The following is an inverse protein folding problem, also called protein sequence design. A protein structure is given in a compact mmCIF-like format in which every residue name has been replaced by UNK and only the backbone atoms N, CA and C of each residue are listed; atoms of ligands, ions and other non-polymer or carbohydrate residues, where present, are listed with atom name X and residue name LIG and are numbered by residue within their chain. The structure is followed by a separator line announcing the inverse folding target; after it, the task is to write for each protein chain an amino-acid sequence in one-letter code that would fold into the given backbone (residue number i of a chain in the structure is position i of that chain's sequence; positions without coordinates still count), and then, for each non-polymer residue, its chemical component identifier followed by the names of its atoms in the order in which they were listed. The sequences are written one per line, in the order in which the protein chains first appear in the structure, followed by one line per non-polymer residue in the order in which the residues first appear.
data_IF_087622851811
#
_entry.id   IF_087622851811
#
_cell.length_a   1.000
_cell.length_b   1.000
_cell.length_c   1.000
_cell.angle_alpha   90.00
_cell.angle_beta   90.00
_cell.angle_gamma   90.00
#
_symmetry.space_group_name_H-M   'P 1'
#
loop_
_entity.id
_entity.type
_entity.pdbx_description
1 polymer ?
#
# COMPACT_ATOMS: atom_id res chain seq x y z
N UNK A 1 -26.24 1.04 -47.06
CA UNK A 1 -24.66 0.98 -46.22
C UNK A 1 -24.60 1.60 -45.03
N UNK A 2 -25.64 2.79 -45.09
CA UNK A 2 -25.77 3.76 -44.06
C UNK A 2 -26.27 3.12 -42.78
N UNK A 3 -27.18 2.21 -42.81
CA UNK A 3 -28.18 1.90 -41.82
C UNK A 3 -27.41 1.06 -40.95
N UNK A 4 -26.52 0.17 -41.07
CA UNK A 4 -25.12 -0.47 -40.33
C UNK A 4 -24.25 0.08 -39.54
N UNK A 5 -24.22 1.42 -40.03
CA UNK A 5 -23.26 2.59 -39.21
C UNK A 5 -24.02 3.31 -38.00
N UNK A 6 -25.32 3.05 -37.88
CA UNK A 6 -26.26 3.36 -36.80
C UNK A 6 -26.82 2.85 -35.78
N UNK A 7 -26.69 1.15 -36.44
CA UNK A 7 -27.13 0.05 -35.07
C UNK A 7 -25.46 -0.03 -34.57
N UNK A 8 -24.36 0.63 -34.77
CA UNK A 8 -23.44 0.35 -34.36
C UNK A 8 -23.05 1.50 -32.82
N UNK A 9 -23.18 2.80 -33.69
CA UNK A 9 -23.75 3.57 -32.92
C UNK A 9 -24.70 3.81 -31.81
N UNK A 10 -25.51 2.67 -31.73
CA UNK A 10 -26.47 2.35 -30.48
C UNK A 10 -26.02 1.34 -29.61
N UNK A 11 -25.14 0.27 -30.34
CA UNK A 11 -24.75 -0.72 -28.95
C UNK A 11 -23.45 -0.05 -27.92
N UNK A 12 -23.35 1.26 -28.79
CA UNK A 12 -22.34 2.01 -27.77
C UNK A 12 -22.88 3.07 -26.79
N UNK A 13 -24.36 3.03 -26.79
CA UNK A 13 -25.02 3.30 -25.48
C UNK A 13 -24.65 2.88 -24.67
N UNK A 14 -24.06 3.50 -23.50
CA UNK A 14 -24.55 3.28 -22.31
C UNK A 14 -23.96 1.92 -21.87
N UNK A 15 -22.82 1.99 -21.32
CA UNK A 15 -22.95 1.09 -20.10
C UNK A 15 -23.07 2.25 -19.32
N UNK A 16 -24.38 2.11 -18.55
CA UNK A 16 -24.63 2.98 -17.67
C UNK A 16 -23.14 2.70 -16.26
N UNK A 17 -22.66 4.04 -15.81
CA UNK A 17 -21.44 3.71 -14.65
C UNK A 17 -22.21 3.99 -13.77
N UNK A 18 -23.08 3.26 -13.24
CA UNK A 18 -23.89 3.06 -11.88
C UNK A 18 -23.23 3.54 -10.57
N UNK A 19 -21.84 3.27 -10.53
CA UNK A 19 -21.02 2.99 -9.54
C UNK A 19 -20.64 4.84 -9.62
N UNK A 20 -20.99 5.56 -10.89
CA UNK A 20 -20.59 6.89 -10.63
C UNK A 20 -21.69 7.78 -9.92
N UNK A 21 -22.90 7.37 -10.11
CA UNK A 21 -23.90 7.18 -9.54
C UNK A 21 -24.37 7.34 -7.94
N UNK A 22 -23.34 6.79 -7.39
CA UNK A 22 -23.61 6.55 -5.76
C UNK A 22 -23.49 7.71 -4.87
N UNK A 23 -24.11 7.90 -3.95
CA UNK A 23 -23.78 9.04 -3.10
C UNK A 23 -22.43 8.95 -2.00
N UNK A 24 -21.51 10.33 -2.52
CA UNK A 24 -20.43 10.19 -1.59
C UNK A 24 -20.40 8.98 -0.47
N UNK A 25 -21.23 9.49 0.23
CA UNK A 25 -21.45 8.44 1.49
C UNK A 25 -21.00 7.22 1.45
N UNK A 26 -21.51 6.40 0.33
CA UNK A 26 -21.53 5.33 -0.15
C UNK A 26 -20.35 4.29 -0.75
N UNK A 27 -19.95 5.53 -1.71
CA UNK A 27 -18.33 5.22 -1.94
C UNK A 27 -17.34 5.21 -1.13
N UNK A 28 -17.49 6.57 -0.07
CA UNK A 28 -16.83 6.22 1.35
C UNK A 28 -16.78 5.12 1.63
N UNK A 29 -17.36 4.44 2.11
CA UNK A 29 -18.19 3.05 2.42
C UNK A 29 -17.41 1.87 1.63
N UNK A 30 -17.67 1.95 0.74
CA UNK A 30 -16.36 1.06 -0.51
C UNK A 30 -15.53 0.75 -0.70
N UNK A 31 -15.12 2.77 -0.42
CA UNK A 31 -13.50 2.10 -0.28
C UNK A 31 -12.73 2.29 1.19
N UNK A 32 -13.79 1.97 2.28
CA UNK A 32 -13.36 1.75 4.01
C UNK A 32 -13.16 0.02 3.46
N UNK A 33 -13.54 -0.74 2.54
CA UNK A 33 -12.97 -2.03 2.58
C UNK A 33 -11.92 -2.45 1.87
N UNK A 34 -11.50 -1.57 0.83
CA UNK A 34 -10.17 -1.95 0.20
C UNK A 34 -8.96 -1.11 0.71
N UNK A 35 -7.99 -1.84 0.60
CA UNK A 35 -6.56 -1.46 0.76
C UNK A 35 -6.44 -0.06 0.71
N UNK A 36 -5.60 0.81 1.50
CA UNK A 36 -5.06 1.84 1.10
C UNK A 36 -4.77 2.27 -0.51
N UNK A 37 -3.55 1.90 -0.55
CA UNK A 37 -3.39 1.82 -1.64
C UNK A 37 -4.35 1.58 -3.06
N UNK A 38 -5.32 1.06 -3.28
CA UNK A 38 -6.68 0.77 -3.64
C UNK A 38 -7.25 1.93 -3.54
N UNK A 39 -7.16 2.17 -2.61
CA UNK A 39 -8.20 3.34 -2.15
C UNK A 39 -7.96 4.63 -2.53
N UNK A 40 -6.36 5.08 -2.64
CA UNK A 40 -6.05 5.95 -3.39
C UNK A 40 -5.83 6.03 -5.09
N UNK A 41 -5.29 4.86 -5.26
CA UNK A 41 -5.35 4.88 -6.88
C UNK A 41 -6.48 4.98 -7.50
N UNK A 42 -7.69 4.37 -6.80
CA UNK A 42 -9.29 4.51 -7.62
C UNK A 42 -9.48 6.00 -7.41
N UNK A 43 -8.94 7.00 -6.96
CA UNK A 43 -9.31 8.54 -7.22
C UNK A 43 -8.44 9.38 -7.92
N UNK A 44 -7.80 8.51 -8.87
CA UNK A 44 -7.43 8.34 -10.59
C UNK A 44 -8.79 8.26 -11.51
N UNK A 45 -9.68 7.11 -10.87
CA UNK A 45 -10.75 7.52 -11.86
C UNK A 45 -12.34 8.15 -12.32
N UNK A 46 -11.46 9.08 -11.02
CA UNK A 46 -12.75 10.20 -11.59
C UNK A 46 -12.77 11.55 -10.63
N UNK A 47 -12.85 12.69 -10.97
CA UNK A 47 -12.64 14.01 -10.12
C UNK A 47 -13.47 13.82 -9.16
N UNK A 48 -14.64 13.39 -8.60
CA UNK A 48 -15.38 12.79 -7.83
C UNK A 48 -14.57 12.00 -6.62
N UNK A 49 -14.31 10.95 -6.79
CA UNK A 49 -12.97 9.88 -6.40
C UNK A 49 -12.16 10.55 -5.79
N UNK A 50 -11.18 11.64 -6.57
CA UNK A 50 -10.03 12.28 -5.82
C UNK A 50 -10.03 12.63 -4.45
N UNK A 51 -11.38 12.98 -4.07
CA UNK A 51 -11.42 13.13 -2.37
C UNK A 51 -12.24 12.52 -1.30
N UNK A 52 -12.44 11.17 -1.64
CA UNK A 52 -13.35 10.81 -0.76
C UNK A 52 -12.51 9.79 0.47
N UNK A 53 -11.51 9.29 -0.41
CA UNK A 53 -10.74 8.62 0.69
C UNK A 53 -9.75 9.19 1.85
N UNK A 54 -9.90 11.01 1.23
CA UNK A 54 -9.34 11.26 2.48
C UNK A 54 -9.71 11.94 3.47
N UNK A 55 -11.06 11.24 3.55
CA UNK A 55 -12.39 10.98 4.58
C UNK A 55 -12.72 9.86 5.55
N UNK A 56 -12.01 8.61 4.76
CA UNK A 56 -11.71 6.87 5.26
C UNK A 56 -11.59 7.77 6.51
N UNK A 57 -11.76 6.35 7.84
CA UNK A 57 -11.76 5.96 8.85
C UNK A 57 -10.46 4.86 9.32
N UNK A 58 -10.48 4.21 8.42
CA UNK A 58 -9.89 2.99 8.15
C UNK A 58 -8.62 3.22 6.70
N UNK A 59 -7.40 2.55 7.80
CA UNK A 59 -6.20 2.61 7.13
C UNK A 59 -6.02 1.67 7.04
N UNK A 60 -5.02 0.79 5.81
CA UNK A 60 -3.96 -0.50 6.08
C UNK A 60 -2.96 -0.16 5.28
N UNK A 61 -1.83 -0.54 5.61
CA UNK A 61 -0.73 -0.16 4.83
C UNK A 61 0.30 -1.50 5.11
N UNK A 62 0.53 -2.01 3.80
CA UNK A 62 1.20 -3.06 3.89
C UNK A 62 2.39 -3.04 2.97
N UNK A 63 3.63 -3.41 2.97
CA UNK A 63 5.18 -3.30 2.51
C UNK A 63 4.75 -4.46 1.27
N UNK A 64 5.11 -3.52 0.33
CA UNK A 64 4.79 -4.38 -1.35
C UNK A 64 5.82 -5.21 -1.18
N UNK A 65 7.22 -5.83 -0.81
CA UNK A 65 8.26 -6.92 -0.51
C UNK A 65 7.91 -7.63 -0.44
N UNK A 66 6.17 -8.34 0.36
CA UNK A 66 5.50 -9.21 1.15
C UNK A 66 4.80 -9.29 0.16
N UNK A 67 4.34 -9.13 -1.30
CA UNK A 67 3.31 -9.49 -2.19
C UNK A 67 4.07 -9.94 -3.23
N UNK A 68 4.39 -11.31 -3.53
CA UNK A 68 5.17 -11.75 -4.63
C UNK A 68 4.59 -11.41 -5.96
N UNK A 69 3.23 -10.75 -6.11
CA UNK A 69 2.46 -10.73 -7.42
C UNK A 69 1.49 -9.62 -7.82
N UNK A 70 1.47 -8.42 -6.79
CA UNK A 70 0.45 -7.27 -6.96
C UNK A 70 0.64 -6.14 -8.01
N UNK A 71 1.72 -6.51 -8.76
CA UNK A 71 2.53 -5.53 -10.06
C UNK A 71 2.31 -4.55 -9.89
N UNK A 72 2.12 -3.84 -8.76
CA UNK A 72 2.71 -2.11 -8.57
C UNK A 72 4.13 -1.58 -8.17
N UNK A 73 5.26 -1.75 -8.69
CA UNK A 73 6.34 -1.48 -8.74
C UNK A 73 6.09 0.59 -8.79
N UNK A 74 6.79 0.48 -7.45
CA UNK A 74 6.98 2.03 -7.15
C UNK A 74 8.23 2.64 -7.66
N UNK A 75 8.72 1.93 -8.33
CA UNK A 75 9.83 2.68 -9.05
C UNK A 75 9.54 3.04 -10.19
N UNK A 76 9.67 4.49 -10.66
CA UNK A 76 9.82 4.85 -11.73
C UNK A 76 10.70 4.12 -13.03
N UNK A 77 9.68 3.69 -13.89
CA UNK A 77 10.20 3.26 -15.81
C UNK A 77 11.26 3.97 -16.26
N UNK A 78 12.47 5.04 -15.59
CA UNK A 78 13.28 5.31 -15.94
C UNK A 78 14.95 4.41 -15.84
N UNK A 79 15.11 4.03 -17.16
CA UNK A 79 15.68 3.22 -17.10
C UNK A 79 17.28 3.04 -17.09
N UNK A 80 18.07 1.73 -16.30
CA UNK A 80 19.19 1.05 -17.54
C UNK A 80 19.37 -0.20 -16.72
N UNK A 81 18.90 -1.57 -17.31
CA UNK A 81 19.05 -2.02 -17.59
C UNK A 81 20.46 -2.73 -17.65
N UNK A 82 21.04 -2.49 -15.68
CA UNK A 82 22.35 -3.38 -15.63
C UNK A 82 22.77 -2.81 -14.09
N UNK A 83 22.47 -3.16 -13.41
CA UNK A 83 22.92 -3.36 -11.87
C UNK A 83 22.39 -4.42 -10.95
N UNK A 84 22.62 -5.68 -10.68
CA UNK A 84 22.44 -6.65 -9.93
C UNK A 84 23.23 -5.91 -8.44
N UNK A 85 22.28 -4.84 -7.51
CA UNK A 85 22.14 -4.98 -6.30
C UNK A 85 21.06 -3.80 -5.60
N UNK A 86 19.84 -4.59 -6.27
CA UNK A 86 18.56 -3.95 -5.65
C UNK A 86 18.49 -4.47 -4.30
N UNK A 87 19.08 -3.91 -3.22
CA UNK A 87 18.70 -3.94 -1.79
C UNK A 87 16.86 -4.16 -1.49
N UNK A 88 16.69 -3.60 -2.68
CA UNK A 88 15.24 -3.19 -2.10
C UNK A 88 14.68 -2.32 -1.49
N UNK A 89 16.15 -1.48 -1.47
CA UNK A 89 15.57 0.43 -1.16
C UNK A 89 14.60 0.64 -1.17
N UNK A 90 14.48 1.19 -3.29
CA UNK A 90 13.67 2.04 -3.75
C UNK A 90 11.81 1.58 -3.37
N UNK A 91 12.07 0.13 -2.99
CA UNK A 91 10.44 -0.09 -2.37
C UNK A 91 10.11 0.44 -1.49
N UNK A 92 10.86 0.41 -0.62
CA UNK A 92 11.00 0.88 0.45
C UNK A 92 10.83 2.15 0.87
N UNK A 93 11.66 3.03 0.21
CA UNK A 93 11.67 4.70 0.21
C UNK A 93 10.27 4.94 -0.91
N UNK A 94 10.14 3.97 -2.00
CA UNK A 94 7.93 4.46 -2.16
C UNK A 94 7.40 4.21 -1.65
N UNK A 95 7.15 3.21 -0.33
CA UNK A 95 6.24 2.93 0.75
C UNK A 95 6.14 3.92 1.78
N UNK A 96 6.97 4.40 2.41
CA UNK A 96 7.44 5.45 3.39
C UNK A 96 6.95 6.90 2.55
N UNK A 97 7.01 7.16 1.46
CA UNK A 97 6.63 8.33 0.58
C UNK A 97 5.40 8.52 0.65
N UNK A 98 4.78 7.21 0.03
CA UNK A 98 3.27 6.76 -0.05
C UNK A 98 2.42 7.09 1.37
N UNK A 99 3.06 6.46 2.17
CA UNK A 99 2.41 6.35 3.63
C UNK A 99 2.12 7.84 3.85
N UNK A 100 3.76 8.59 4.08
CA UNK A 100 3.96 9.97 4.32
C UNK A 100 3.09 10.78 3.46
N UNK A 101 3.07 10.74 2.37
CA UNK A 101 1.93 11.45 1.57
C UNK A 101 0.13 11.36 2.14
N UNK A 102 0.50 10.12 2.69
CA UNK A 102 -1.49 9.76 2.64
C UNK A 102 -1.74 10.50 3.84
N UNK A 103 -0.94 10.17 5.08
CA UNK A 103 -0.99 10.93 6.11
C UNK A 103 -1.07 12.14 6.16
N UNK A 104 -0.43 12.75 5.59
CA UNK A 104 -0.56 14.25 5.47
C UNK A 104 -1.32 14.97 4.77
N UNK A 105 -2.17 13.98 3.68
CA UNK A 105 -3.31 14.80 3.08
C UNK A 105 -4.31 14.36 3.92
N UNK A 106 -4.07 13.56 4.93
CA UNK A 106 -5.94 13.47 5.75
C UNK A 106 -6.35 14.65 6.11
N UNK A 107 -7.75 14.19 6.09
CA UNK A 107 -8.65 15.15 6.33
C UNK A 107 -9.89 15.17 7.90
N UNK A 108 -9.46 13.94 7.68
CA UNK A 108 -10.19 13.16 9.17
C UNK A 108 -9.17 13.55 10.20
N UNK A 109 -9.62 13.79 11.55
CA UNK A 109 -8.70 13.76 12.59
C UNK A 109 -8.97 12.13 13.36
N UNK A 110 -9.97 11.64 12.73
CA UNK A 110 -10.15 10.62 13.81
C UNK A 110 -9.98 8.58 12.86
N UNK A 111 -9.02 8.58 13.03
CA UNK A 111 -8.36 7.15 12.45
C UNK A 111 -9.41 6.16 13.83
N UNK A 112 -10.02 5.55 13.07
CA UNK A 112 -10.97 4.38 13.86
C UNK A 112 -9.87 3.40 14.02
N UNK A 113 -9.29 3.11 12.74
CA UNK A 113 -8.67 1.89 12.08
C UNK A 113 -7.24 1.94 11.52
N UNK A 114 -6.26 1.86 12.61
CA UNK A 114 -4.82 1.51 11.50
C UNK A 114 -4.26 -0.04 11.47
N UNK A 115 -3.94 -0.34 10.02
CA UNK A 115 -3.02 -1.47 10.20
C UNK A 115 -1.85 -1.06 9.45
N UNK A 116 -0.87 -1.08 9.90
CA UNK A 116 0.50 -1.34 9.04
C UNK A 116 1.36 -2.57 9.42
N UNK A 117 1.81 -3.41 8.36
CA UNK A 117 2.66 -3.75 7.66
C UNK A 117 4.05 -3.65 7.90
N UNK A 118 4.97 -3.93 8.25
CA UNK A 118 6.43 -3.46 7.74
C UNK A 118 7.22 -4.91 7.65
N UNK A 119 7.94 -4.95 6.72
CA UNK A 119 8.34 -6.15 6.26
C UNK A 119 10.45 -5.99 6.94
N UNK A 120 11.31 -6.75 7.08
CA UNK A 120 12.31 -6.94 6.92
C UNK A 120 12.99 -5.87 7.30
N UNK A 121 12.98 -5.68 6.31
CA UNK A 121 14.02 -3.96 5.39
C UNK A 121 13.52 -2.98 6.28
N UNK A 122 12.36 -2.88 6.83
CA UNK A 122 12.06 -1.89 7.51
C UNK A 122 12.83 -1.11 9.00
N UNK A 123 13.28 -2.77 9.56
CA UNK A 123 13.60 -2.83 10.80
C UNK A 123 15.21 -2.74 10.86
N UNK A 124 15.64 -2.66 9.22
CA UNK A 124 17.10 -2.79 9.01
C UNK A 124 17.67 -1.61 8.44
N UNK A 125 16.55 -0.46 8.42
CA UNK A 125 16.64 0.83 7.71
C UNK A 125 16.71 1.68 8.61
N UNK A 126 17.01 3.01 8.92
CA UNK A 126 16.84 3.83 9.72
C UNK A 126 15.31 4.64 9.62
N UNK A 127 14.52 4.07 8.72
CA UNK A 127 13.25 4.43 8.61
C UNK A 127 12.47 4.06 9.75
N UNK A 128 12.92 3.40 11.18
CA UNK A 128 12.08 3.67 12.17
C UNK A 128 11.14 4.62 12.84
N UNK A 129 12.18 5.96 12.42
CA UNK A 129 11.86 7.05 13.17
C UNK A 129 10.43 7.36 12.22
N UNK A 130 10.35 6.69 10.76
CA UNK A 130 8.95 6.69 10.05
C UNK A 130 7.86 6.05 10.82
N UNK A 131 7.69 4.90 11.09
CA UNK A 131 7.29 4.03 12.10
C UNK A 131 6.49 5.05 13.12
N UNK A 132 7.65 5.87 14.10
CA UNK A 132 7.03 5.55 15.11
C UNK A 132 6.18 7.38 14.95
N UNK A 133 7.04 8.24 14.08
CA UNK A 133 6.00 9.02 13.32
C UNK A 133 4.38 8.76 13.32
N UNK A 134 4.23 7.35 12.16
CA UNK A 134 2.98 7.48 11.75
C UNK A 134 2.23 6.89 12.78
N UNK A 135 2.66 6.17 13.76
CA UNK A 135 1.79 5.32 14.84
C UNK A 135 1.14 6.77 15.97
N UNK A 136 2.04 7.96 16.47
CA UNK A 136 2.03 9.10 16.98
C UNK A 136 0.71 9.74 15.86
N UNK A 137 1.59 9.82 14.67
CA UNK A 137 -0.30 10.02 13.48
C UNK A 137 -1.16 9.91 13.47
N UNK A 138 -1.68 8.48 13.84
CA UNK A 138 -2.14 7.56 14.18
C UNK A 138 -3.26 7.49 15.38
N UNK A 139 -2.13 7.43 16.37
CA UNK A 139 -3.00 7.58 17.86
C UNK A 139 -3.50 8.90 18.35
N UNK A 140 -4.57 9.18 17.87
CA UNK A 140 -6.02 9.95 18.02
C UNK A 140 -7.03 9.70 19.06
N UNK A 141 -8.06 10.55 19.59
CA UNK A 141 -8.73 10.35 20.47
C UNK A 141 -9.89 9.29 20.10
N UNK A 142 -9.86 8.76 18.77
CA UNK A 142 -11.13 7.82 18.44
C UNK A 142 -10.51 6.84 18.10
N UNK A 143 -8.44 6.76 17.99
CA UNK A 143 -8.55 4.99 17.59
C UNK A 143 -8.98 4.02 18.28
N UNK A 144 -9.84 2.94 17.59
CA UNK A 144 -10.30 1.64 18.16
C UNK A 144 -9.28 0.39 17.87
N UNK A 145 -9.20 0.41 16.79
CA UNK A 145 -8.40 -0.59 16.58
C UNK A 145 -7.05 -0.55 15.89
N UNK A 146 -5.67 -0.80 16.94
CA UNK A 146 -4.40 -0.73 15.92
C UNK A 146 -3.91 -1.87 16.09
N UNK A 147 -3.47 -2.20 14.67
CA UNK A 147 -2.85 -3.77 14.64
C UNK A 147 -1.20 -3.30 13.79
N UNK A 148 -0.73 -4.02 14.38
CA UNK A 148 0.72 -3.63 14.08
C UNK A 148 1.55 -4.90 13.64
N UNK A 149 2.51 -4.91 12.70
CA UNK A 149 2.69 -6.52 12.23
C UNK A 149 4.54 -5.98 12.06
N UNK A 150 5.64 -6.26 12.15
CA UNK A 150 6.62 -6.43 11.84
C UNK A 150 7.20 -7.96 11.56
N UNK A 151 7.42 -8.21 10.09
CA UNK A 151 7.65 -9.61 9.93
C UNK A 151 9.46 -9.90 9.65
N UNK A 152 9.92 -10.95 10.33
CA UNK A 152 10.91 -11.52 10.14
C UNK A 152 11.21 -11.83 8.96
N UNK A 153 11.94 -11.63 8.72
CA UNK A 153 12.47 -12.25 7.24
C UNK A 153 12.52 -13.55 7.08
N UNK A 154 12.25 -14.11 6.08
CA UNK A 154 11.78 -15.75 6.11
C UNK A 154 13.38 -16.56 5.79
N UNK A 155 14.63 -15.67 5.66
CA UNK A 155 15.57 -16.23 5.80
C UNK A 155 16.03 -16.60 7.09
N UNK A 156 15.77 -15.49 7.87
CA UNK A 156 16.17 -16.15 9.43
C UNK A 156 15.49 -17.50 9.69
N UNK A 157 14.23 -17.79 9.17
CA UNK A 157 13.84 -19.76 9.53
C UNK A 157 14.93 -20.37 8.69
N UNK A 158 15.46 -20.06 8.00
CA UNK A 158 16.44 -21.01 7.12
C UNK A 158 17.23 -21.76 7.52
N UNK A 159 18.65 -20.96 8.59
CA UNK A 159 19.59 -21.22 9.32
C UNK A 159 19.51 -21.54 10.71
N UNK A 160 18.86 -21.92 11.14
CA UNK A 160 19.20 -22.38 12.76
C UNK A 160 20.49 -23.62 12.92
N UNK A 161 21.22 -24.54 11.69
CA UNK A 161 22.42 -24.76 12.06
C UNK A 161 23.60 -24.57 11.66
N UNK A 162 24.01 -23.21 11.68
CA UNK A 162 25.60 -23.20 11.79
C UNK A 162 26.21 -22.41 13.55
N UNK A 163 26.19 -23.57 13.88
CA UNK A 163 26.90 -23.59 15.52
C UNK A 163 28.28 -23.48 14.77
N UNK A 164 29.57 -22.97 15.40
CA UNK A 164 30.84 -23.32 15.29
C UNK A 164 31.59 -24.42 15.77
N UNK A 165 31.74 -25.14 15.40
CA UNK A 165 32.23 -26.17 16.30
C UNK A 165 33.52 -26.28 16.60
N UNK A 166 33.47 -26.01 17.78
CA UNK A 166 34.86 -25.30 18.54
C UNK A 166 36.28 -26.30 17.79
N UNK A 167 37.73 -25.93 18.14
CA UNK A 167 38.58 -27.21 18.11
C UNK A 167 38.66 -28.27 19.04
N UNK A 168 39.06 -29.48 18.33
CA UNK A 168 39.34 -30.43 19.45
C UNK A 168 41.04 -30.83 18.32
N UNK A 169 41.93 -30.68 19.61
CA UNK A 169 43.18 -31.07 19.37
C UNK A 169 43.17 -33.13 19.31
N UNK A 170 44.43 -33.75 18.77
CA UNK A 170 45.12 -35.21 18.77
C UNK A 170 44.58 -35.35 17.26
N UNK A 171 45.84 -36.08 16.68
CA UNK A 171 47.15 -36.20 17.10
C UNK A 171 48.13 -35.73 15.77
#
# INVERSE_FOLDING_TARGET
MADSKRLQAEQNATTIDRISDLPDSILCHILSFVPTLTAVTTSLLSRRWRHLWKYLQVFSFHDPSETPDDGIRFYDDDGDDDYYDDDGSGTLEGFVDFVNKVLAMRRSGDIHKFHLSCGYWFAVTNSINCVDKWIRDAIGPHLQELHFSLEDSPEARIFPFLSPSSPAADS
#
